data_IF_610253646457
#
_entry.id   IF_610253646457
#
_cell.length_a   1.000
_cell.length_b   1.000
_cell.length_c   1.000
_cell.angle_alpha   90.00
_cell.angle_beta   90.00
_cell.angle_gamma   90.00
#
_symmetry.space_group_name_H-M   'P 1'
#
loop_
_entity.id
_entity.type
_entity.pdbx_description
1 polymer ?
#
# COMPACT_ATOMS: atom_id res chain seq x y z
N UNK A 1 -11.58 15.94 22.84
CA UNK A 1 -12.74 14.84 23.85
C UNK A 1 -14.16 14.61 22.86
N UNK A 2 -14.59 13.72 22.32
CA UNK A 2 -15.70 12.94 21.47
C UNK A 2 -16.77 13.75 22.64
N UNK A 3 -18.01 14.51 22.13
CA UNK A 3 -18.81 14.81 22.77
C UNK A 3 -19.95 13.59 22.06
N UNK A 4 -19.85 12.43 23.19
CA UNK A 4 -20.83 11.69 23.32
C UNK A 4 -22.08 11.88 24.03
N UNK A 5 -23.06 11.54 22.75
CA UNK A 5 -24.35 12.06 24.29
C UNK A 5 -24.69 10.31 24.82
N UNK A 6 -24.56 11.00 26.51
CA UNK A 6 -24.66 10.23 27.15
C UNK A 6 -25.79 10.15 28.11
N UNK A 7 -26.68 9.07 28.64
CA UNK A 7 -28.08 9.31 29.36
C UNK A 7 -27.76 10.03 30.72
N UNK A 8 -26.59 9.90 30.77
CA UNK A 8 -26.21 10.80 32.21
C UNK A 8 -25.45 12.02 31.86
N UNK A 9 -25.87 13.21 33.01
CA UNK A 9 -24.87 14.63 33.06
C UNK A 9 -23.82 14.27 33.39
N UNK A 10 -22.31 14.75 32.54
CA UNK A 10 -20.99 14.63 32.56
C UNK A 10 -20.55 16.11 32.55
N UNK A 11 -21.36 17.19 31.81
CA UNK A 11 -21.08 18.48 31.75
C UNK A 11 -21.15 19.02 33.50
N UNK A 12 -21.46 18.54 34.39
CA UNK A 12 -21.22 19.49 35.51
C UNK A 12 -20.94 19.11 36.68
N UNK A 13 -20.86 17.29 36.38
CA UNK A 13 -20.53 16.32 37.31
C UNK A 13 -19.05 16.21 37.05
N UNK A 14 -17.91 16.48 37.76
CA UNK A 14 -16.75 15.79 38.08
C UNK A 14 -16.16 14.15 37.85
N UNK A 15 -16.92 13.58 38.45
CA UNK A 15 -16.91 11.91 38.48
C UNK A 15 -17.22 11.75 37.45
N UNK A 16 -18.58 12.37 36.42
CA UNK A 16 -19.18 11.35 35.57
C UNK A 16 -18.30 12.17 34.88
N UNK A 17 -17.78 12.70 34.72
CA UNK A 17 -17.09 13.83 32.86
C UNK A 17 -15.33 13.05 33.15
N UNK A 18 -14.70 12.23 34.59
CA UNK A 18 -13.36 11.56 34.46
C UNK A 18 -13.52 10.23 33.80
N UNK A 19 -14.89 9.34 34.11
CA UNK A 19 -15.09 8.27 33.56
C UNK A 19 -15.55 8.58 32.18
N UNK A 20 -16.20 9.50 31.29
CA UNK A 20 -16.45 9.75 30.30
C UNK A 20 -15.05 9.95 29.03
N UNK A 21 -14.01 10.77 30.13
CA UNK A 21 -13.25 11.08 29.29
C UNK A 21 -12.23 9.69 29.40
N UNK A 22 -11.88 9.32 30.21
CA UNK A 22 -10.89 7.86 30.48
C UNK A 22 -11.49 6.80 29.26
N UNK A 23 -13.11 6.81 29.03
CA UNK A 23 -13.95 5.95 28.17
C UNK A 23 -13.46 6.25 26.95
N UNK A 24 -13.29 7.69 26.42
CA UNK A 24 -13.08 8.37 25.22
C UNK A 24 -11.53 8.04 24.89
N UNK A 25 -10.61 8.27 25.33
CA UNK A 25 -9.41 7.96 25.19
C UNK A 25 -9.30 6.56 25.15
N UNK A 26 -9.54 6.07 26.15
CA UNK A 26 -9.48 4.42 26.00
C UNK A 26 -10.12 4.16 24.16
N UNK A 27 -11.01 4.26 24.09
CA UNK A 27 -11.98 4.42 22.92
C UNK A 27 -10.68 4.41 21.58
N UNK A 28 -10.18 5.58 21.72
CA UNK A 28 -9.12 6.74 20.42
C UNK A 28 -8.11 5.76 20.77
N UNK A 29 -7.85 5.41 21.62
CA UNK A 29 -6.64 4.59 21.74
C UNK A 29 -6.64 3.28 20.87
N UNK A 30 -7.71 2.61 21.06
CA UNK A 30 -7.98 1.00 20.47
C UNK A 30 -8.13 1.41 18.74
N UNK A 31 -8.91 2.70 18.92
CA UNK A 31 -9.47 3.08 17.21
C UNK A 31 -8.22 3.45 16.46
N UNK A 32 -7.58 3.94 16.83
CA UNK A 32 -6.13 4.44 16.36
C UNK A 32 -5.23 3.05 16.38
N UNK A 33 -5.09 2.21 17.38
CA UNK A 33 -3.79 1.11 17.54
C UNK A 33 -4.82 0.06 16.21
N UNK A 34 -5.90 -0.36 16.18
CA UNK A 34 -6.35 -1.08 15.49
C UNK A 34 -6.12 -0.87 14.12
N UNK A 35 -6.00 0.37 13.51
CA UNK A 35 -5.69 0.69 11.94
C UNK A 35 -4.12 1.01 11.94
N UNK A 36 -3.65 1.56 12.37
CA UNK A 36 -2.45 1.37 12.80
C UNK A 36 -1.68 0.28 12.58
N UNK A 37 -1.97 -0.93 13.70
CA UNK A 37 -1.67 -2.25 13.36
C UNK A 37 -1.78 -3.11 12.14
N UNK A 38 -2.89 -2.93 11.51
CA UNK A 38 -3.10 -3.29 9.93
C UNK A 38 -2.31 -3.13 9.12
N UNK A 39 -2.16 -1.42 9.04
CA UNK A 39 -1.34 -0.69 7.90
C UNK A 39 0.35 -0.76 8.50
N UNK A 40 0.40 -1.30 9.58
CA UNK A 40 2.27 -1.03 9.73
C UNK A 40 2.45 -3.07 9.76
N UNK A 41 1.17 -4.27 9.75
CA UNK A 41 1.44 -5.13 8.53
C UNK A 41 1.15 -5.33 7.57
N UNK A 42 0.75 -4.60 6.83
CA UNK A 42 1.02 -4.57 5.17
C UNK A 42 1.82 -4.33 4.86
N UNK A 43 2.38 -3.10 5.68
CA UNK A 43 3.83 -2.72 5.23
C UNK A 43 4.93 -3.82 5.81
N UNK A 44 5.07 -4.24 6.44
CA UNK A 44 5.67 -5.48 6.72
C UNK A 44 5.67 -6.53 5.69
N UNK A 45 4.62 -6.79 5.25
CA UNK A 45 4.08 -8.32 4.27
C UNK A 45 4.83 -7.54 2.62
N UNK A 46 4.37 -6.08 2.69
CA UNK A 46 5.29 -5.62 1.41
C UNK A 46 6.33 -5.52 1.16
N UNK A 47 7.08 -5.24 2.18
CA UNK A 47 8.69 -4.82 2.10
C UNK A 47 9.58 -6.23 2.11
N UNK A 48 8.62 -6.76 3.12
CA UNK A 48 9.25 -8.55 2.82
C UNK A 48 9.13 -9.37 1.62
N UNK A 49 8.06 -9.05 0.56
CA UNK A 49 8.10 -9.40 -1.05
C UNK A 49 8.60 -8.43 -1.87
N UNK A 50 8.93 -6.83 -1.87
CA UNK A 50 10.14 -6.32 -2.23
C UNK A 50 11.41 -7.21 -2.02
N UNK A 51 11.99 -7.13 -0.79
CA UNK A 51 13.02 -8.28 -0.75
C UNK A 51 13.18 -9.51 -1.42
N UNK A 52 12.43 -9.96 -1.18
CA UNK A 52 11.91 -11.53 -1.82
C UNK A 52 12.11 -11.33 -3.45
N UNK A 53 11.57 -10.17 -4.08
CA UNK A 53 11.90 -9.84 -5.63
C UNK A 53 13.81 -9.47 -5.65
N UNK A 54 13.77 -8.58 -4.57
CA UNK A 54 15.34 -8.50 -4.92
C UNK A 54 16.66 -9.67 -4.96
N UNK A 55 15.87 -10.39 -3.78
CA UNK A 55 16.81 -11.43 -3.81
C UNK A 55 16.82 -12.74 -5.27
N UNK A 56 15.50 -12.62 -5.34
CA UNK A 56 15.02 -13.46 -7.22
C UNK A 56 15.98 -12.30 -8.03
N UNK A 57 16.21 -11.08 -8.14
CA UNK A 57 17.06 -10.86 -9.16
C UNK A 57 18.48 -11.32 -9.35
N UNK A 58 18.59 -11.05 -8.06
CA UNK A 58 20.33 -11.64 -7.55
C UNK A 58 20.83 -12.63 -7.55
N UNK A 59 19.84 -13.88 -7.62
CA UNK A 59 20.00 -15.28 -7.67
C UNK A 59 19.79 -15.00 -8.83
N UNK A 60 19.38 -14.90 -10.07
CA UNK A 60 19.26 -14.84 -11.20
C UNK A 60 20.59 -14.71 -11.91
N UNK A 61 21.30 -13.46 -11.56
CA UNK A 61 22.01 -12.61 -11.98
C UNK A 61 23.36 -13.97 -11.51
N UNK A 62 23.71 -14.14 -10.08
CA UNK A 62 24.63 -15.17 -9.54
C UNK A 62 24.68 -16.41 -10.34
N UNK A 63 23.21 -17.13 -10.35
CA UNK A 63 23.48 -18.70 -10.61
C UNK A 63 23.61 -18.77 -12.38
N UNK A 64 22.87 -18.01 -13.10
CA UNK A 64 23.67 -18.04 -14.51
C UNK A 64 24.56 -17.22 -15.08
N UNK A 65 25.10 -16.43 -14.21
CA UNK A 65 26.61 -16.37 -14.58
C UNK A 65 27.68 -17.35 -14.92
N UNK A 66 27.34 -18.06 -13.98
CA UNK A 66 28.50 -19.53 -14.45
C UNK A 66 28.10 -20.18 -15.71
N UNK A 67 29.11 -20.97 -16.07
CA UNK A 67 28.74 -21.76 -17.57
C UNK A 67 28.15 -23.04 -16.92
N UNK A 68 26.75 -23.01 -17.06
CA UNK A 68 26.24 -24.92 -16.35
C UNK A 68 26.31 -25.50 -17.86
N UNK A 69 25.91 -26.66 -17.19
CA UNK A 69 25.56 -28.44 -18.04
C UNK A 69 24.46 -28.20 -18.60
N UNK A 70 24.18 -28.89 -19.55
CA UNK A 70 22.82 -28.66 -19.50
C UNK A 70 21.47 -29.22 -18.77
N UNK A 71 22.16 -30.39 -18.10
CA UNK A 71 21.16 -30.61 -16.61
C UNK A 71 21.27 -29.43 -15.40
N UNK A 72 22.17 -28.73 -15.39
CA UNK A 72 22.38 -28.08 -14.44
C UNK A 72 21.31 -26.50 -14.79
N UNK A 73 21.12 -26.54 -15.94
CA UNK A 73 20.85 -25.35 -16.44
C UNK A 73 19.26 -25.35 -16.43
N UNK A 74 19.46 -27.22 -16.78
CA UNK A 74 17.54 -27.11 -16.48
C UNK A 74 17.37 -27.26 -14.93
N UNK A 75 18.00 -27.87 -13.72
CA UNK A 75 17.55 -27.75 -12.91
C UNK A 75 17.23 -25.96 -12.27
N UNK A 76 18.17 -25.38 -12.21
CA UNK A 76 18.67 -23.68 -12.26
C UNK A 76 17.37 -23.04 -12.60
N UNK A 77 16.85 -23.70 -13.89
CA UNK A 77 15.47 -22.67 -14.65
C UNK A 77 14.19 -23.16 -13.69
N UNK A 78 13.88 -24.41 -13.74
CA UNK A 78 12.79 -24.95 -12.53
C UNK A 78 12.81 -24.42 -11.18
N UNK A 79 14.24 -24.54 -10.74
CA UNK A 79 14.17 -23.37 -9.41
C UNK A 79 13.63 -22.12 -9.38
N UNK A 80 14.85 -21.35 -10.11
CA UNK A 80 13.86 -19.92 -10.59
C UNK A 80 12.18 -19.99 -10.70
N UNK A 81 11.91 -20.53 -12.01
CA UNK A 81 10.44 -20.72 -12.04
C UNK A 81 9.69 -21.24 -10.92
N UNK A 82 9.94 -21.87 -10.00
CA UNK A 82 9.40 -22.13 -8.98
C UNK A 82 9.42 -21.42 -7.92
N UNK A 83 10.37 -20.38 -7.73
CA UNK A 83 10.45 -19.50 -6.72
C UNK A 83 9.74 -18.23 -7.26
N UNK A 84 9.90 -18.03 -8.36
CA UNK A 84 9.18 -16.60 -8.80
C UNK A 84 7.65 -16.98 -8.79
N UNK A 85 6.94 -18.45 -9.45
CA UNK A 85 6.08 -18.83 -9.09
C UNK A 85 5.30 -18.54 -7.57
N UNK A 86 6.16 -18.92 -6.70
CA UNK A 86 6.11 -18.55 -4.83
C UNK A 86 5.94 -17.09 -4.92
N UNK A 87 6.66 -16.20 -4.86
CA UNK A 87 6.25 -15.07 -5.11
C UNK A 87 5.53 -14.42 -5.97
N UNK A 88 5.01 -14.97 -6.95
CA UNK A 88 3.68 -14.06 -7.55
C UNK A 88 2.39 -14.83 -6.96
N UNK A 89 1.88 -15.77 -6.02
CA UNK A 89 0.93 -16.61 -5.15
C UNK A 89 1.13 -15.80 -4.05
N UNK A 90 1.84 -15.33 -3.05
CA UNK A 90 2.26 -14.70 -1.76
C UNK A 90 1.43 -13.09 -2.51
N UNK A 91 2.17 -12.57 -3.63
CA UNK A 91 1.75 -11.69 -3.67
C UNK A 91 0.04 -10.97 -4.04
N UNK A 92 -0.75 -12.16 -4.54
CA UNK A 92 -2.11 -11.98 -4.90
C UNK A 92 -2.41 -12.66 -3.59
N UNK A 93 -1.76 -13.42 -2.64
CA UNK A 93 -2.68 -13.82 -0.85
C UNK A 93 -2.55 -12.03 -0.37
N UNK A 94 -1.30 -11.83 -1.04
CA UNK A 94 -1.29 -9.93 0.12
C UNK A 94 -2.15 -9.17 -0.54
N UNK A 95 -2.67 -9.46 -1.80
CA UNK A 95 -3.60 -8.38 -2.80
C UNK A 95 -5.13 -8.68 -2.09
N UNK A 96 -5.53 -10.16 -1.74
CA UNK A 96 -6.93 -10.57 -1.26
C UNK A 96 -7.01 -9.69 0.09
N UNK A 97 -5.85 -10.22 0.71
CA UNK A 97 -6.15 -9.74 2.26
C UNK A 97 -6.01 -8.64 2.25
N UNK A 98 -5.19 -7.81 1.75
CA UNK A 98 -5.43 -6.33 2.37
C UNK A 98 -6.04 -5.76 1.48
N UNK A 99 -6.48 -5.71 -0.27
CA UNK A 99 -7.00 -5.08 -1.04
C UNK A 99 -7.86 -4.50 -0.58
N UNK A 100 -9.24 -4.89 0.27
CA UNK A 100 -10.27 -4.18 0.89
C UNK A 100 -9.97 -3.11 1.84
N UNK A 101 -8.83 -3.55 3.07
CA UNK A 101 -8.22 -2.24 3.40
C UNK A 101 -7.68 -1.14 2.81
N UNK A 102 -6.68 -1.52 1.62
CA UNK A 102 -6.38 -0.43 0.86
C UNK A 102 -7.25 0.63 0.64
N UNK A 103 -8.42 -0.35 -0.22
CA UNK A 103 -9.88 0.47 -0.97
C UNK A 103 -10.40 1.25 0.38
N UNK A 104 -10.41 0.78 1.38
CA UNK A 104 -11.13 1.59 2.62
C UNK A 104 -10.14 2.79 2.85
N UNK A 105 -9.02 2.91 3.45
CA UNK A 105 -8.06 3.91 3.43
C UNK A 105 -8.37 4.66 2.41
N UNK A 106 -7.97 4.71 1.38
CA UNK A 106 -8.66 5.24 0.17
C UNK A 106 -9.91 6.44 0.21
N UNK A 107 -10.90 5.24 0.54
CA UNK A 107 -12.56 5.80 0.70
C UNK A 107 -12.28 6.86 1.98
N UNK A 108 -11.80 6.49 3.25
CA UNK A 108 -11.57 7.18 4.23
C UNK A 108 -10.62 8.38 4.00
N UNK A 109 -9.37 8.57 3.41
CA UNK A 109 -8.96 10.20 3.18
C UNK A 109 -9.90 10.71 2.71
N UNK A 110 -10.51 10.39 1.54
CA UNK A 110 -11.16 11.10 0.62
C UNK A 110 -12.41 12.15 1.45
N UNK A 111 -13.25 10.98 2.01
CA UNK A 111 -14.13 12.10 3.18
C UNK A 111 -13.57 12.76 4.28
N UNK A 112 -12.50 11.98 5.25
CA UNK A 112 -11.81 12.46 6.02
C UNK A 112 -10.82 13.85 5.89
N UNK A 113 -10.21 13.69 4.99
CA UNK A 113 -9.19 14.70 4.55
C UNK A 113 -10.21 15.66 3.55
N UNK A 114 -11.45 15.89 3.23
CA UNK A 114 -12.24 17.04 2.76
C UNK A 114 -13.28 17.31 4.37
N UNK A 115 -13.85 16.91 5.07
CA UNK A 115 -13.82 17.11 6.20
C UNK A 115 -13.03 18.04 6.94
N UNK A 116 -11.76 17.83 7.55
CA UNK A 116 -10.71 18.11 7.75
C UNK A 116 -10.62 19.86 7.36
N UNK A 117 -10.13 19.53 6.16
CA UNK A 117 -10.21 20.62 5.37
C UNK A 117 -11.06 21.81 5.97
N UNK A 118 -12.49 21.64 5.90
CA UNK A 118 -13.56 22.09 5.83
C UNK A 118 -13.51 22.88 7.66
N UNK A 119 -13.14 21.91 8.48
CA UNK A 119 -12.86 22.10 9.91
C UNK A 119 -11.80 23.46 10.08
N UNK A 120 -11.03 23.34 9.34
CA UNK A 120 -10.08 24.11 9.09
C UNK A 120 -10.37 25.61 8.68
N UNK A 121 -10.70 25.79 7.60
CA UNK A 121 -11.64 27.02 7.10
C UNK A 121 -12.62 27.56 8.23
N UNK A 122 -13.60 26.60 8.84
CA UNK A 122 -14.26 27.36 9.40
C UNK A 122 -15.03 26.99 11.16
N UNK A 123 -13.81 26.44 11.84
CA UNK A 123 -13.80 25.97 12.80
C UNK A 123 -13.08 27.01 13.27
N UNK A 124 -13.50 27.08 14.61
CA UNK A 124 -13.01 27.96 15.99
C UNK A 124 -11.37 27.96 15.72
N UNK A 125 -10.99 29.31 16.17
CA UNK A 125 -9.31 29.69 15.60
C UNK A 125 -8.54 28.99 16.81
N UNK A 126 -9.16 28.78 18.22
CA UNK A 126 -8.60 27.65 18.74
C UNK A 126 -8.04 26.14 18.75
N UNK A 127 -8.71 26.22 17.80
CA UNK A 127 -8.64 24.55 17.59
C UNK A 127 -7.81 23.99 16.05
N UNK A 128 -7.46 25.12 15.66
CA UNK A 128 -6.86 25.19 14.06
C UNK A 128 -5.41 24.24 14.00
N UNK A 129 -4.44 24.47 15.22
CA UNK A 129 -3.52 23.64 15.53
C UNK A 129 -3.55 22.14 15.28
N UNK A 130 -4.52 22.00 16.04
CA UNK A 130 -4.77 20.42 16.22
C UNK A 130 -5.25 19.93 14.35
N UNK A 131 -6.06 20.01 13.92
CA UNK A 131 -6.90 20.02 12.84
C UNK A 131 -6.01 20.01 11.42
N UNK A 132 -4.89 21.19 11.82
CA UNK A 132 -3.41 20.98 11.17
C UNK A 132 -2.51 19.73 11.12
N UNK A 133 -2.44 19.59 12.03
CA UNK A 133 -1.47 18.43 12.64
C UNK A 133 -2.12 16.94 11.94
N UNK A 134 -3.98 16.80 12.25
CA UNK A 134 -3.93 15.90 11.62
C UNK A 134 -4.25 15.46 10.07
N UNK A 135 -4.62 16.63 9.40
CA UNK A 135 -4.34 16.31 7.78
C UNK A 135 -3.10 16.23 7.74
N UNK A 136 -1.96 16.45 8.13
CA UNK A 136 -0.17 16.30 7.77
C UNK A 136 -0.15 15.19 8.21
N UNK A 137 -0.34 14.03 9.17
CA UNK A 137 -0.84 12.74 9.62
C UNK A 137 -1.36 11.62 8.40
N UNK A 138 -2.73 11.91 8.11
CA UNK A 138 -3.82 11.57 7.26
C UNK A 138 -3.18 11.87 5.19
N UNK A 139 -2.78 13.00 5.38
CA UNK A 139 -2.19 12.59 4.24
C UNK A 139 -0.57 12.07 3.97
N UNK A 140 0.31 12.10 4.92
CA UNK A 140 1.42 11.65 5.20
C UNK A 140 1.48 10.00 5.32
N UNK A 141 0.21 9.26 5.73
CA UNK A 141 -0.33 7.90 5.52
C UNK A 141 -0.34 7.71 4.34
N UNK A 142 -1.28 8.27 3.66
CA UNK A 142 -1.62 7.97 2.23
C UNK A 142 -0.94 8.13 0.78
N UNK A 143 0.23 9.43 1.31
CA UNK A 143 1.71 9.16 0.63
C UNK A 143 2.23 8.06 1.04
N UNK A 144 2.66 7.46 2.22
CA UNK A 144 4.09 6.44 2.26
C UNK A 144 3.08 4.88 1.91
N UNK A 145 1.81 5.30 2.13
CA UNK A 145 1.17 3.68 1.69
C UNK A 145 1.44 4.02 0.49
N UNK A 146 0.58 4.66 -0.54
CA UNK A 146 1.16 4.77 -1.86
C UNK A 146 2.27 4.70 -2.79
N UNK A 147 3.53 5.30 -2.45
CA UNK A 147 4.63 5.19 -2.37
C UNK A 147 5.44 3.60 -2.33
N UNK A 148 4.83 3.00 -1.07
CA UNK A 148 4.94 1.42 -0.77
C UNK A 148 4.98 0.38 -2.03
N UNK A 149 3.51 0.33 -1.95
CA UNK A 149 2.62 0.11 -3.78
C UNK A 149 3.05 0.19 -4.87
N UNK A 150 3.59 1.63 -5.05
CA UNK A 150 4.25 1.87 -5.97
C UNK A 150 5.67 1.10 -6.62
N UNK A 151 6.30 1.16 -5.29
CA UNK A 151 7.58 0.43 -5.05
C UNK A 151 7.64 -0.85 -5.56
N UNK A 152 6.64 -1.61 -5.18
CA UNK A 152 6.58 -3.15 -5.72
C UNK A 152 6.56 -3.28 -7.14
N UNK A 153 5.29 -2.12 -7.17
CA UNK A 153 5.26 -2.13 -9.14
C UNK A 153 6.61 -2.14 -9.76
N UNK A 154 7.44 -0.92 -9.14
CA UNK A 154 8.87 -0.44 -10.02
C UNK A 154 9.61 -2.01 -9.96
N UNK A 155 9.66 -2.61 -8.84
CA UNK A 155 10.81 -3.70 -9.02
C UNK A 155 9.97 -4.73 -9.33
N UNK A 156 8.70 -5.19 -9.97
CA UNK A 156 8.24 -6.12 -10.81
C UNK A 156 8.34 -5.48 -12.17
N UNK A 157 8.77 -4.23 -12.85
CA UNK A 157 8.95 -3.66 -14.36
C UNK A 157 10.18 -4.59 -14.88
N UNK A 158 10.95 -4.90 -14.19
CA UNK A 158 12.54 -5.16 -14.34
C UNK A 158 12.95 -6.13 -14.68
N UNK A 159 12.08 -7.37 -14.02
CA UNK A 159 12.27 -8.75 -13.72
C UNK A 159 12.08 -9.35 -14.79
N UNK A 160 11.79 -8.87 -16.41
CA UNK A 160 11.61 -9.36 -17.65
C UNK A 160 13.18 -8.88 -18.14
N UNK A 161 13.42 -8.13 -17.94
CA UNK A 161 14.86 -7.97 -18.14
C UNK A 161 15.87 -8.31 -17.84
N UNK A 162 15.76 -8.58 -16.65
CA UNK A 162 17.04 -9.24 -15.90
C UNK A 162 17.02 -10.85 -15.99
N UNK A 163 15.90 -11.20 -16.21
CA UNK A 163 15.54 -12.75 -16.92
C UNK A 163 15.99 -13.01 -18.30
N UNK A 164 15.98 -11.85 -19.11
CA UNK A 164 16.24 -11.83 -20.97
C UNK A 164 17.97 -11.78 -20.74
N UNK A 165 18.61 -10.59 -20.44
CA UNK A 165 19.51 -10.31 -20.05
C UNK A 165 20.49 -10.69 -19.70
N UNK A 166 20.30 -11.91 -18.25
CA UNK A 166 21.24 -12.65 -17.41
C UNK A 166 21.26 -14.00 -17.98
N UNK A 167 20.20 -14.94 -18.25
CA UNK A 167 19.99 -16.31 -18.82
C UNK A 167 20.68 -16.08 -20.66
N UNK A 168 21.93 -16.67 -20.59
CA UNK A 168 22.22 -17.02 -22.06
C UNK A 168 21.48 -17.91 -22.78
N UNK A 169 20.14 -17.54 -23.11
CA UNK A 169 19.35 -18.79 -23.66
C UNK A 169 19.68 -18.99 -25.23
N UNK A 170 20.88 -18.35 -25.71
CA UNK A 170 20.98 -18.46 -26.96
C UNK A 170 22.02 -19.82 -27.32
N UNK A 171 22.71 -19.99 -25.98
CA UNK A 171 23.31 -21.13 -25.93
C UNK A 171 23.03 -22.64 -25.55
N UNK A 172 21.48 -22.60 -24.79
CA UNK A 172 20.88 -23.71 -24.61
C UNK A 172 20.22 -24.53 -25.52
N UNK A 173 20.34 -25.68 -25.14
CA UNK A 173 19.68 -27.07 -25.79
C UNK A 173 18.06 -26.54 -26.36
N UNK A 174 17.60 -27.38 -27.22
CA UNK A 174 15.82 -26.98 -27.75
C UNK A 174 15.05 -27.47 -26.77
N UNK A 175 15.37 -28.41 -25.98
CA UNK A 175 14.76 -28.50 -24.66
C UNK A 175 14.62 -27.58 -23.39
N UNK A 176 15.84 -26.90 -23.44
CA UNK A 176 15.70 -25.65 -22.34
C UNK A 176 15.05 -24.92 -22.62
N UNK A 177 15.62 -24.46 -24.19
CA UNK A 177 14.45 -23.57 -24.50
C UNK A 177 13.08 -22.87 -24.89
N UNK A 178 12.70 -24.74 -24.78
CA UNK A 178 11.27 -24.85 -24.24
C UNK A 178 10.50 -24.46 -23.36
N UNK A 179 11.65 -24.67 -22.15
CA UNK A 179 11.09 -24.60 -20.63
C UNK A 179 11.35 -23.05 -20.21
N UNK A 180 12.56 -22.51 -20.44
CA UNK A 180 12.68 -20.72 -20.99
C UNK A 180 11.23 -20.09 -21.35
N UNK A 181 10.68 -20.61 -22.65
CA UNK A 181 10.13 -19.57 -23.16
C UNK A 181 8.88 -19.12 -22.14
N UNK A 182 8.05 -20.32 -21.73
CA UNK A 182 7.01 -19.95 -20.69
C UNK A 182 7.44 -19.51 -19.16
N UNK A 183 8.88 -20.04 -19.09
CA UNK A 183 9.24 -19.02 -17.85
C UNK A 183 9.24 -17.32 -18.28
N UNK A 184 9.22 -16.87 -19.40
CA UNK A 184 9.90 -15.32 -19.94
C UNK A 184 8.34 -14.86 -19.91
N UNK A 185 7.19 -16.18 -19.92
CA UNK A 185 6.12 -15.59 -20.68
C UNK A 185 5.17 -15.55 -18.97
N UNK A 186 6.01 -15.81 -17.94
CA UNK A 186 5.05 -15.91 -16.78
C UNK A 186 5.91 -14.86 -16.39
N UNK A 187 7.05 -14.24 -15.88
CA UNK A 187 7.70 -12.92 -15.78
C UNK A 187 6.91 -11.57 -16.12
N UNK A 188 6.48 -11.42 -17.53
CA UNK A 188 6.00 -10.64 -18.18
C UNK A 188 4.61 -9.66 -17.43
N UNK A 189 4.01 -10.57 -17.25
CA UNK A 189 2.73 -9.50 -16.03
C UNK A 189 3.26 -8.94 -15.05
N UNK A 190 3.29 -7.42 -14.80
CA UNK A 190 3.40 -6.50 -13.51
C UNK A 190 2.63 -6.87 -12.42
N UNK A 191 3.55 -6.66 -11.42
CA UNK A 191 2.65 -7.14 -10.46
C UNK A 191 2.46 -5.72 -9.43
N UNK A 192 0.50 -5.32 -10.14
CA UNK A 192 0.06 -4.14 -9.72
C UNK A 192 -0.88 -4.75 -9.02
N UNK A 193 -0.82 -4.00 -7.34
CA UNK A 193 -1.78 -4.10 -6.64
C UNK A 193 -2.88 -3.58 -7.12
N UNK A 194 -3.88 -4.40 -6.89
CA UNK A 194 -5.81 -3.55 -7.15
C UNK A 194 -6.11 -3.81 -5.94
N UNK A 195 -6.77 -2.59 -5.28
CA UNK A 195 -7.55 -2.41 -4.16
C UNK A 195 -9.20 -3.17 -4.70
N UNK A 196 -9.96 -2.93 -3.69
CA UNK A 196 -11.13 -3.54 -3.92
C UNK A 196 -11.81 -2.44 -4.99
N UNK A 197 -12.83 -3.61 -5.66
CA UNK A 197 -13.48 -3.25 -6.90
C UNK A 197 -12.59 -3.00 -8.10
N UNK A 198 -11.04 -3.76 -8.32
CA UNK A 198 -10.30 -3.71 -9.24
C UNK A 198 -9.50 -2.18 -9.79
N UNK A 199 -9.89 -1.15 -8.64
CA UNK A 199 -9.02 0.33 -8.67
C UNK A 199 -7.41 -0.39 -8.61
N UNK A 200 -6.50 -0.01 -9.65
CA UNK A 200 -5.31 0.23 -9.53
C UNK A 200 -4.65 1.34 -8.36
N UNK A 201 -4.12 0.61 -7.42
CA UNK A 201 -3.60 0.96 -5.90
C UNK A 201 -2.19 1.73 -6.58
N UNK A 202 -1.90 2.95 -5.31
CA UNK A 202 -0.53 3.57 -5.96
C UNK A 202 -0.48 5.23 -6.17
N UNK A 203 0.49 5.92 -6.58
CA UNK A 203 0.54 7.19 -6.65
C UNK A 203 -0.77 7.80 -6.89
N UNK A 204 -1.04 6.72 -8.35
CA UNK A 204 -2.06 7.91 -9.26
C UNK A 204 -3.48 7.78 -8.70
N UNK A 205 -3.99 7.07 -7.85
CA UNK A 205 -5.03 7.50 -6.89
C UNK A 205 -4.58 8.54 -5.81
N UNK A 206 -3.96 8.58 -5.37
CA UNK A 206 -3.52 9.45 -4.50
C UNK A 206 -3.45 10.45 -4.67
N UNK A 207 -2.53 11.09 -6.58
CA UNK A 207 -2.75 11.97 -6.86
C UNK A 207 -4.47 12.12 -7.27
N UNK A 208 -4.97 11.30 -7.20
CA UNK A 208 -6.51 12.55 -7.78
C UNK A 208 -7.22 12.21 -6.59
N UNK A 209 -7.15 11.87 -5.42
CA UNK A 209 -8.08 11.76 -4.05
C UNK A 209 -7.00 13.66 -3.58
N UNK A 210 -6.05 13.40 -3.79
CA UNK A 210 -5.81 15.33 -3.21
C UNK A 210 -6.09 16.30 -4.56
N UNK A 211 -6.13 16.01 -5.57
CA UNK A 211 -6.93 16.97 -6.45
C UNK A 211 -8.35 17.35 -6.00
N UNK A 212 -9.34 15.94 -5.66
CA UNK A 212 -10.51 15.79 -5.56
C UNK A 212 -10.79 17.13 -4.55
N UNK A 213 -9.64 16.65 -3.25
CA UNK A 213 -9.80 17.53 -1.74
C UNK A 213 -9.54 19.19 -2.08
N UNK A 214 -8.81 18.93 -2.71
CA UNK A 214 -8.57 20.55 -3.39
C UNK A 214 -9.49 21.21 -3.90
N UNK A 215 -9.78 20.54 -5.43
CA UNK A 215 -10.96 21.04 -5.75
C UNK A 215 -12.56 21.64 -5.10
N UNK A 216 -12.71 20.13 -4.09
CA UNK A 216 -13.68 20.76 -3.08
C UNK A 216 -13.07 21.71 -2.03
N UNK A 217 -12.30 21.96 -1.55
CA UNK A 217 -12.29 23.54 -1.24
C UNK A 217 -12.18 24.68 -1.81
N UNK A 218 -11.76 24.68 -3.10
CA UNK A 218 -12.00 25.46 -4.15
C UNK A 218 -13.07 26.11 -3.61
N UNK A 219 -13.99 25.14 -3.98
CA UNK A 219 -15.52 25.07 -4.47
C UNK A 219 -16.56 25.67 -2.82
N UNK A 220 -15.93 25.03 -1.95
CA UNK A 220 -15.93 25.64 -0.53
C UNK A 220 -15.80 27.12 -0.64
N UNK A 221 -14.49 27.48 -0.68
CA UNK A 221 -14.36 28.77 -0.70
C UNK A 221 -14.97 29.85 -1.40
N UNK A 222 -15.14 29.36 -3.05
CA UNK A 222 -15.73 30.45 -3.56
C UNK A 222 -17.51 30.31 -3.64
N UNK A 223 -18.55 29.35 -3.22
CA UNK A 223 -19.28 29.13 -3.10
C UNK A 223 -20.54 30.47 -1.66
N UNK A 224 -19.20 30.37 -0.76
CA UNK A 224 -18.93 31.39 0.44
C UNK A 224 -18.56 32.95 -0.12
N UNK A 225 -18.26 33.08 -0.75
CA UNK A 225 -17.85 34.49 -1.09
C UNK A 225 -18.68 35.26 -2.03
N UNK A 226 -19.85 34.38 -2.75
CA UNK A 226 -20.90 34.76 -4.02
C UNK A 226 -22.07 34.63 -2.18
#
# INVERSE_FOLDING_TARGET
CLYLWAPFDYGYNVNNWIIMHMVSCISTVYGCSSITLFDTLNFAFIFNLIGHIEIFKNNIKVRFQKKLNNEEMRFELIETMKYHAFITQKFKDMESAFGINIGGNYLQNLFEDSLLLYELMFGPKGDKMQYGLMIVVYMGELIIMSFVLEEIRRQSEDIPEVVYCNIHWEEMSISNKKIFLPFLLQVQPIMEFKAACGLRAGVNPMISIFKSTFSYYIMLKSSMKS
#
